data_IF_238646850596
#
_entry.id   IF_238646850596
#
_cell.length_a   1.000
_cell.length_b   1.000
_cell.length_c   1.000
_cell.angle_alpha   90.00
_cell.angle_beta   90.00
_cell.angle_gamma   90.00
#
_symmetry.space_group_name_H-M   'P 1'
#
loop_
_entity.id
_entity.type
_entity.pdbx_description
1 polymer ?
#
# COMPACT_ATOMS: atom_id res chain seq x y z
N UNK A 1 2.46 7.46 -34.22
CA UNK A 1 1.00 7.99 -33.53
C UNK A 1 1.60 9.51 -33.24
N UNK A 2 0.88 10.39 -33.15
CA UNK A 2 0.93 11.70 -32.53
C UNK A 2 1.09 11.56 -30.88
N UNK A 3 1.52 11.87 -30.46
CA UNK A 3 1.73 11.74 -28.82
C UNK A 3 1.81 13.17 -28.65
N UNK A 4 1.80 14.50 -29.28
CA UNK A 4 1.72 15.73 -28.97
C UNK A 4 0.81 16.18 -27.59
N UNK A 5 -0.80 15.92 -27.91
CA UNK A 5 -1.68 16.02 -26.88
C UNK A 5 -1.37 15.75 -25.43
N UNK A 6 -0.59 14.30 -25.17
CA UNK A 6 -0.24 14.27 -23.77
C UNK A 6 1.26 15.57 -23.37
N UNK A 7 1.74 15.99 -24.43
CA UNK A 7 2.59 17.13 -23.82
C UNK A 7 1.84 18.60 -23.84
N UNK A 8 0.99 18.58 -24.49
CA UNK A 8 0.74 19.85 -24.80
C UNK A 8 0.58 20.92 -24.16
N UNK A 9 -0.01 20.53 -22.70
CA UNK A 9 -0.82 21.55 -22.03
C UNK A 9 1.01 21.41 -20.48
N UNK A 10 1.43 21.04 -20.63
CA UNK A 10 2.49 21.03 -20.10
C UNK A 10 3.47 22.05 -19.60
N UNK A 11 3.51 22.71 -18.92
CA UNK A 11 4.90 23.84 -18.38
C UNK A 11 6.27 23.05 -18.90
N UNK A 12 7.25 23.46 -19.13
CA UNK A 12 9.01 23.11 -19.52
C UNK A 12 9.20 22.03 -18.43
N UNK A 13 9.00 22.56 -16.97
CA UNK A 13 9.90 21.77 -16.10
C UNK A 13 8.81 20.51 -15.93
N UNK A 14 7.64 20.59 -16.09
CA UNK A 14 6.72 19.25 -15.83
C UNK A 14 7.01 18.43 -17.36
N UNK A 15 7.13 18.91 -18.65
CA UNK A 15 7.17 18.19 -19.69
C UNK A 15 8.76 17.27 -19.29
N UNK A 16 9.68 18.01 -19.02
CA UNK A 16 10.85 17.48 -18.23
C UNK A 16 10.88 16.41 -17.78
N UNK A 17 9.90 16.22 -16.77
CA UNK A 17 9.74 15.03 -15.39
C UNK A 17 8.87 14.29 -16.35
N UNK A 18 8.09 14.34 -17.38
CA UNK A 18 6.86 13.56 -17.94
C UNK A 18 7.86 12.65 -18.72
N UNK A 19 8.96 13.47 -19.87
CA UNK A 19 9.32 12.49 -20.97
C UNK A 19 10.94 11.99 -20.18
N UNK A 20 11.05 12.02 -19.12
CA UNK A 20 12.57 11.76 -18.19
C UNK A 20 12.50 10.29 -18.73
N UNK A 21 13.78 9.41 -19.16
CA UNK A 21 14.09 8.18 -18.73
C UNK A 21 15.13 7.60 -17.69
N UNK A 22 14.78 8.51 -16.71
CA UNK A 22 15.46 8.22 -15.53
C UNK A 22 14.79 7.23 -14.75
N UNK A 23 15.83 6.05 -14.38
CA UNK A 23 15.49 5.09 -13.54
C UNK A 23 14.61 5.14 -12.15
N UNK A 24 14.92 6.38 -11.44
CA UNK A 24 14.59 6.99 -10.05
C UNK A 24 14.47 8.36 -10.33
N UNK A 25 12.86 8.88 -10.17
CA UNK A 25 12.91 10.51 -10.31
C UNK A 25 11.99 10.75 -9.12
N UNK A 26 12.54 11.90 -8.53
CA UNK A 26 11.60 12.06 -7.87
C UNK A 26 10.91 13.72 -8.17
N UNK A 27 10.10 14.06 -8.22
CA UNK A 27 9.78 15.41 -8.44
C UNK A 27 9.03 16.69 -7.04
N UNK A 28 9.73 17.35 -6.59
CA UNK A 28 9.45 18.13 -5.49
C UNK A 28 8.84 19.66 -6.07
N UNK A 29 7.82 19.60 -5.76
CA UNK A 29 6.88 20.72 -6.36
C UNK A 29 5.53 21.59 -5.36
N UNK A 30 5.35 22.14 -5.02
CA UNK A 30 4.51 23.17 -4.43
C UNK A 30 3.12 22.35 -4.40
N UNK A 31 2.18 22.84 -3.43
CA UNK A 31 0.66 22.54 -3.59
C UNK A 31 0.25 23.04 -4.41
N UNK A 32 -0.93 22.75 -5.17
CA UNK A 32 -0.71 22.96 -6.67
C UNK A 32 -0.35 23.51 -7.83
N UNK A 33 0.73 23.09 -7.78
CA UNK A 33 1.46 23.05 -9.00
C UNK A 33 1.60 21.73 -10.27
N UNK A 34 0.46 20.87 -9.69
CA UNK A 34 0.19 19.84 -10.81
C UNK A 34 1.01 18.58 -10.38
N UNK A 35 1.75 18.07 -9.61
CA UNK A 35 2.54 17.20 -9.24
C UNK A 35 1.41 15.74 -9.88
N UNK A 36 0.34 15.58 -9.56
CA UNK A 36 -0.79 14.24 -10.00
C UNK A 36 -0.99 14.76 -11.45
N UNK A 37 -0.82 15.76 -11.77
CA UNK A 37 -1.09 16.35 -13.42
C UNK A 37 -0.13 15.60 -14.26
N UNK A 38 1.42 15.64 -13.95
CA UNK A 38 2.55 15.26 -14.04
C UNK A 38 2.71 13.67 -13.46
N UNK A 39 2.32 13.10 -12.90
CA UNK A 39 2.28 11.79 -12.86
C UNK A 39 1.03 11.29 -13.72
N UNK A 40 0.23 11.67 -14.12
CA UNK A 40 -1.15 10.91 -15.36
C UNK A 40 -0.65 11.26 -16.41
N UNK A 41 0.22 12.53 -16.72
CA UNK A 41 1.00 12.42 -18.15
C UNK A 41 1.94 11.38 -18.27
N UNK A 42 2.91 11.49 -17.12
CA UNK A 42 4.16 10.46 -16.99
C UNK A 42 3.22 9.35 -17.48
N UNK A 43 2.22 8.43 -17.12
CA UNK A 43 1.55 7.48 -17.02
C UNK A 43 1.04 7.11 -18.79
N UNK A 44 0.51 7.83 -19.10
CA UNK A 44 0.09 8.57 -20.89
C UNK A 44 1.42 8.22 -21.70
N UNK A 45 2.34 9.13 -21.49
CA UNK A 45 2.90 9.13 -21.63
C UNK A 45 4.28 7.48 -21.88
N UNK A 46 4.22 6.71 -21.00
CA UNK A 46 4.87 5.38 -20.73
C UNK A 46 4.17 4.48 -21.88
N UNK A 47 2.62 4.91 -21.62
CA UNK A 47 1.74 3.70 -22.59
C UNK A 47 1.70 3.99 -24.06
N UNK A 48 2.07 5.65 -24.07
CA UNK A 48 1.70 5.33 -25.63
C UNK A 48 3.05 5.96 -26.17
N UNK A 49 3.73 6.51 -25.91
CA UNK A 49 5.20 6.89 -26.51
C UNK A 49 5.95 6.11 -26.07
N UNK A 50 6.18 5.49 -25.16
CA UNK A 50 7.16 3.77 -24.62
C UNK A 50 6.67 2.67 -25.23
N UNK A 51 5.09 2.48 -25.49
CA UNK A 51 4.96 1.33 -26.09
C UNK A 51 4.42 0.45 -24.82
N UNK A 52 4.54 0.55 -23.21
CA UNK A 52 4.29 0.23 -22.14
C UNK A 52 3.05 -0.04 -22.18
N UNK A 53 3.09 -1.68 -21.54
CA UNK A 53 1.99 -2.11 -21.20
C UNK A 53 1.27 -1.40 -20.35
N UNK A 54 -0.06 -0.99 -20.34
CA UNK A 54 -0.51 -0.67 -18.65
C UNK A 54 -0.72 -1.33 -17.51
N UNK A 55 -0.64 -3.01 -17.89
CA UNK A 55 -0.22 -3.81 -16.89
C UNK A 55 0.86 -3.95 -15.82
N UNK A 56 1.97 -2.77 -16.56
CA UNK A 56 3.18 -2.84 -16.34
C UNK A 56 3.58 -2.04 -15.35
N UNK A 57 2.52 -0.99 -15.29
CA UNK A 57 2.43 0.24 -14.76
C UNK A 57 1.63 0.00 -13.27
N UNK A 58 2.48 0.45 -12.00
CA UNK A 58 1.93 0.59 -10.64
C UNK A 58 1.45 2.12 -10.36
N UNK A 59 0.62 2.76 -10.10
CA UNK A 59 0.64 4.06 -9.76
C UNK A 59 -0.64 3.46 -8.26
N UNK A 60 0.27 4.28 -7.16
CA UNK A 60 -0.04 4.60 -5.88
C UNK A 60 -0.73 5.95 -5.21
N UNK A 61 -1.74 5.63 -4.74
CA UNK A 61 -1.90 7.58 -4.00
C UNK A 61 -2.91 6.47 -2.53
N UNK A 62 -3.15 7.79 -2.17
CA UNK A 62 -3.60 8.32 -0.37
C UNK A 62 -5.05 7.57 -0.19
N UNK A 63 -5.75 8.13 -1.39
CA UNK A 63 -7.62 8.00 -1.29
C UNK A 63 -8.21 7.54 -2.40
N UNK A 64 -8.74 6.62 -2.01
CA UNK A 64 -9.81 5.99 -3.12
C UNK A 64 -10.23 7.11 -4.05
N UNK A 65 -10.89 8.50 -3.83
CA UNK A 65 -11.12 9.51 -4.63
C UNK A 65 -10.09 9.98 -5.19
N UNK A 66 -8.86 10.02 -4.63
CA UNK A 66 -7.38 10.26 -5.98
C UNK A 66 -7.19 8.92 -6.81
N UNK A 67 -7.16 7.80 -6.51
CA UNK A 67 -6.81 6.75 -7.23
C UNK A 67 -8.27 7.04 -8.62
N UNK A 68 -9.24 7.14 -8.10
CA UNK A 68 -10.50 6.96 -9.19
C UNK A 68 -10.46 8.34 -9.80
N UNK A 69 -9.80 9.74 -9.73
CA UNK A 69 -9.33 10.84 -10.35
C UNK A 69 -8.64 10.30 -11.34
N UNK A 70 -7.07 9.80 -10.76
CA UNK A 70 -6.72 9.59 -11.18
C UNK A 70 -6.40 8.76 -12.45
N UNK A 71 -7.24 7.40 -12.28
CA UNK A 71 -7.80 6.59 -13.34
C UNK A 71 -7.97 7.38 -14.39
N UNK A 72 -9.54 8.34 -13.93
CA UNK A 72 -10.61 8.81 -15.26
C UNK A 72 -9.44 9.25 -16.15
N UNK A 73 -8.70 10.59 -15.36
CA UNK A 73 -7.64 11.64 -15.90
C UNK A 73 -7.07 10.79 -17.01
N UNK A 74 -6.04 9.38 -16.51
CA UNK A 74 -5.54 8.58 -17.74
C UNK A 74 -5.98 8.29 -18.52
N UNK A 75 -7.49 7.70 -18.19
CA UNK A 75 -8.13 7.05 -19.17
C UNK A 75 -8.63 8.13 -20.37
N UNK A 76 -9.13 9.03 -19.68
CA UNK A 76 -9.15 10.43 -20.80
C UNK A 76 -8.13 10.95 -21.95
N UNK A 77 -6.94 10.73 -21.22
CA UNK A 77 -5.66 11.20 -22.16
C UNK A 77 -5.18 10.11 -23.19
N UNK A 78 -5.35 8.71 -22.63
CA UNK A 78 -5.38 7.35 -23.74
C UNK A 78 -6.59 7.62 -24.41
N UNK A 79 -7.79 8.19 -24.20
CA UNK A 79 -8.99 7.90 -24.90
C UNK A 79 -9.31 6.53 -24.94
N UNK A 80 -8.91 5.58 -24.13
CA UNK A 80 -9.13 3.66 -23.94
C UNK A 80 -9.23 3.62 -22.33
N UNK A 81 -9.70 2.91 -22.31
CA UNK A 81 -9.57 2.13 -20.57
C UNK A 81 -8.41 1.56 -20.45
N UNK A 82 -7.80 2.19 -19.02
CA UNK A 82 -7.13 1.11 -18.59
C UNK A 82 -7.19 -0.11 -17.83
N UNK A 83 -7.39 -1.22 -18.95
CA UNK A 83 -7.27 -2.32 -18.74
C UNK A 83 -6.21 -2.75 -17.56
N UNK A 84 -6.46 -3.60 -16.99
CA UNK A 84 -5.79 -4.19 -15.92
C UNK A 84 -4.69 -3.29 -15.24
N UNK A 85 -4.51 -2.06 -15.43
CA UNK A 85 -3.74 -1.11 -14.93
C UNK A 85 -4.04 -1.15 -13.30
N UNK A 86 -2.59 -1.02 -12.39
CA UNK A 86 -2.33 -1.61 -10.84
C UNK A 86 -2.29 0.35 -10.72
N UNK A 87 -3.30 0.81 -10.99
CA UNK A 87 -4.07 2.14 -10.02
C UNK A 87 -5.08 2.07 -8.53
N UNK A 88 -4.44 2.59 -7.57
CA UNK A 88 -5.06 2.63 -6.53
C UNK A 88 -4.44 3.14 -5.29
N UNK A 89 -5.06 3.06 -3.97
CA UNK A 89 -4.50 2.91 -2.93
C UNK A 89 -3.70 1.98 -2.10
N UNK A 90 -3.00 1.88 -1.05
CA UNK A 90 -2.03 1.08 -0.90
C UNK A 90 -2.46 0.07 -0.27
N UNK A 91 -3.68 0.36 0.55
CA UNK A 91 -4.61 -0.86 1.20
C UNK A 91 -5.14 -1.62 0.00
N UNK A 92 -6.05 -0.60 -1.39
CA UNK A 92 -6.75 -1.31 -1.99
C UNK A 92 -5.49 -2.58 -2.68
N UNK A 93 -4.39 -2.01 -3.53
CA UNK A 93 -3.22 -2.54 -4.20
C UNK A 93 -2.76 -3.94 -2.95
N UNK A 94 -2.57 -3.85 -2.02
CA UNK A 94 -2.17 -4.82 -1.38
C UNK A 94 -3.42 -5.88 -0.53
N UNK A 95 -4.55 -5.11 -0.90
CA UNK A 95 -5.81 -6.27 -1.19
C UNK A 95 -5.90 -7.14 -2.06
N UNK A 96 -6.02 -6.66 -3.19
CA UNK A 96 -5.39 -7.21 -4.50
C UNK A 96 -4.41 -8.15 -4.88
N UNK A 97 -3.44 -8.14 -4.17
CA UNK A 97 -1.99 -9.09 -3.91
C UNK A 97 -2.77 -9.99 -3.25
N UNK A 98 -3.08 -9.65 -2.02
CA UNK A 98 -3.33 -10.99 -0.80
C UNK A 98 -4.71 -11.76 -1.36
N UNK A 99 -5.18 -10.97 -1.97
CA UNK A 99 -6.55 -12.09 -2.77
C UNK A 99 -5.81 -13.02 -4.03
N UNK A 100 -4.75 -12.30 -4.70
CA UNK A 100 -4.20 -13.51 -6.09
C UNK A 100 -3.41 -14.18 -5.13
N UNK A 101 -2.60 -14.36 -4.36
CA UNK A 101 -1.96 -14.78 -3.42
C UNK A 101 -2.30 -15.19 -1.60
N UNK A 102 -3.19 -15.42 -2.05
CA UNK A 102 -3.59 -15.72 -0.38
C UNK A 102 -3.31 -16.94 0.14
N UNK A 103 -2.62 -18.13 -0.89
CA UNK A 103 -2.21 -19.21 -0.14
C UNK A 103 -0.77 -18.75 0.39
N UNK A 104 -0.12 -18.52 -0.08
CA UNK A 104 1.55 -17.68 0.39
C UNK A 104 1.22 -16.94 1.19
N UNK A 105 0.09 -16.21 1.09
CA UNK A 105 -0.44 -15.24 2.39
C UNK A 105 -0.79 -16.55 4.05
N UNK A 106 -0.96 -17.40 3.63
CA UNK A 106 -1.73 -18.25 4.50
C UNK A 106 -2.99 -18.00 5.28
N UNK A 107 -3.56 -17.48 4.12
CA UNK A 107 -5.12 -17.00 4.27
C UNK A 107 -5.79 -17.52 3.49
N UNK A 108 -7.12 -18.09 3.84
CA UNK A 108 -8.12 -18.57 2.68
C UNK A 108 -8.37 -17.37 1.52
N UNK A 109 -9.27 -18.16 0.06
CA UNK A 109 -9.12 -17.35 -1.20
C UNK A 109 -10.56 -16.55 -0.33
N UNK A 110 -11.78 -16.48 1.23
CA UNK A 110 -12.87 -15.66 1.12
C UNK A 110 -12.41 -15.13 2.82
N UNK A 111 -11.32 -14.36 2.68
CA UNK A 111 -10.75 -13.71 3.88
C UNK A 111 -11.63 -12.59 4.11
N UNK A 112 -12.12 -11.83 5.55
CA UNK A 112 -12.86 -10.69 5.88
C UNK A 112 -12.04 -9.75 6.05
N UNK A 113 -12.16 -8.84 5.67
CA UNK A 113 -11.47 -7.27 6.00
C UNK A 113 -12.30 -6.83 7.31
N UNK A 114 -11.80 -6.82 8.72
CA UNK A 114 -11.95 -6.27 9.36
C UNK A 114 -12.19 -4.18 9.26
N UNK A 115 -12.94 -4.05 9.98
CA UNK A 115 -13.25 -2.36 10.07
C UNK A 115 -12.73 -2.22 11.19
N UNK A 116 -12.58 -0.87 11.19
CA UNK A 116 -11.74 -0.30 12.69
C UNK A 116 -12.97 -0.88 14.24
N UNK A 117 -14.17 -0.57 14.04
CA UNK A 117 -14.91 -0.92 15.12
C UNK A 117 -14.91 -2.93 15.16
N UNK A 118 -14.91 -3.33 14.37
CA UNK A 118 -14.86 -4.88 14.28
C UNK A 118 -13.39 -5.19 15.22
N UNK A 119 -12.25 -4.56 14.55
CA UNK A 119 -11.42 -4.68 15.20
C UNK A 119 -11.27 -4.44 16.72
N UNK A 120 -11.88 -3.22 16.61
CA UNK A 120 -12.02 -2.79 18.37
C UNK A 120 -12.41 -3.78 19.63
N UNK A 121 -13.79 -4.37 18.56
CA UNK A 121 -14.55 -5.29 19.02
C UNK A 121 -13.93 -6.38 19.90
N UNK A 122 -12.68 -7.19 19.15
CA UNK A 122 -12.09 -8.55 19.30
C UNK A 122 -11.01 -8.00 20.35
N UNK A 123 -10.18 -6.60 20.02
CA UNK A 123 -9.45 -6.45 21.39
C UNK A 123 -9.77 -6.03 22.62
N UNK A 124 -11.55 -5.98 22.48
CA UNK A 124 -11.91 -5.53 23.91
C UNK A 124 -11.97 -6.50 24.59
N UNK A 125 -12.80 -8.09 23.54
CA UNK A 125 -12.92 -9.35 24.33
C UNK A 125 -11.51 -10.14 24.82
N UNK A 126 -10.05 -9.83 24.02
CA UNK A 126 -9.05 -10.05 24.55
C UNK A 126 -8.67 -9.95 25.59
N UNK A 127 -8.88 -8.32 25.84
CA UNK A 127 -8.29 -7.40 27.36
C UNK A 127 -9.25 -8.09 28.53
N UNK A 128 -10.69 -8.58 28.02
CA UNK A 128 -11.52 -9.11 29.04
C UNK A 128 -11.32 -10.53 29.30
N UNK A 129 -11.29 -10.99 28.93
CA UNK A 129 -10.12 -12.38 28.70
C UNK A 129 -9.06 -12.57 29.45
N UNK A 130 -8.23 -11.74 29.10
CA UNK A 130 -7.11 -11.73 30.10
C UNK A 130 -7.22 -10.70 31.60
N UNK A 131 -8.49 -10.48 31.43
CA UNK A 131 -8.31 -10.23 33.02
C UNK A 131 -8.00 -8.38 33.07
N UNK A 132 -8.12 -7.89 32.57
CA UNK A 132 -7.18 -6.42 31.96
C UNK A 132 -8.87 -5.19 32.69
N UNK A 133 -8.68 -4.36 33.28
CA UNK A 133 -9.44 -3.66 33.66
C UNK A 133 -9.53 -2.52 32.12
N UNK A 134 -10.69 -2.22 32.02
CA UNK A 134 -11.04 -1.17 30.91
C UNK A 134 -10.70 0.18 31.39
N UNK A 135 -10.84 0.85 32.59
CA UNK A 135 -10.84 2.32 33.05
C UNK A 135 -9.08 2.14 33.31
N UNK A 136 -7.90 1.41 33.41
CA UNK A 136 -6.86 1.32 33.38
C UNK A 136 -6.29 1.02 32.28
N UNK A 137 -6.69 0.22 31.47
CA UNK A 137 -6.27 -0.60 29.95
C UNK A 137 -7.32 -0.15 28.91
N UNK A 138 -7.84 0.71 28.45
CA UNK A 138 -8.77 1.07 27.30
C UNK A 138 -8.31 0.68 26.12
N UNK A 139 -9.23 -0.39 25.41
CA UNK A 139 -8.86 -1.27 24.38
C UNK A 139 -8.77 -0.19 23.26
N UNK A 140 -9.24 0.78 22.87
CA UNK A 140 -8.73 1.82 22.65
C UNK A 140 -7.39 1.98 21.97
N UNK A 141 -6.67 2.41 22.85
CA UNK A 141 -5.36 2.11 23.13
C UNK A 141 -4.51 1.37 22.80
N UNK A 142 -5.10 -0.04 23.13
CA UNK A 142 -4.72 -1.17 22.61
C UNK A 142 -4.48 -1.22 20.96
N UNK A 143 -5.45 -0.69 20.16
CA UNK A 143 -6.11 -0.44 19.12
C UNK A 143 -4.41 0.03 18.44
N UNK A 144 -4.67 1.43 18.97
CA UNK A 144 -3.60 2.30 18.53
C UNK A 144 -2.48 1.82 18.44
N UNK A 145 -1.72 1.40 20.01
CA UNK A 145 -0.81 0.91 19.52
C UNK A 145 0.14 -0.28 18.78
N UNK A 146 -1.04 -1.26 18.55
CA UNK A 146 -1.15 -2.31 17.55
C UNK A 146 -1.10 -1.93 15.96
N UNK A 147 -1.97 -1.02 15.89
CA UNK A 147 -2.22 -0.54 14.46
C UNK A 147 -0.56 0.39 14.14
N UNK A 148 -0.26 1.44 15.34
CA UNK A 148 1.02 1.96 15.11
C UNK A 148 2.39 0.81 15.27
N UNK A 149 2.28 -0.08 15.49
CA UNK A 149 2.90 -1.54 15.64
C UNK A 149 3.31 -2.11 14.21
N UNK A 150 2.20 -2.44 13.27
CA UNK A 150 1.85 -2.77 12.05
C UNK A 150 2.39 -1.66 11.09
N UNK A 151 2.35 -0.01 11.50
CA UNK A 151 2.50 1.15 10.43
C UNK A 151 4.26 0.72 10.90
N UNK A 152 4.88 0.14 11.53
CA UNK A 152 6.43 0.41 11.70
C UNK A 152 6.99 -1.10 11.08
N UNK A 153 6.02 -2.26 10.22
CA UNK A 153 6.20 -3.14 10.00
C UNK A 153 6.26 -4.22 11.18
N UNK A 154 5.77 -4.56 12.15
CA UNK A 154 6.01 -5.27 13.07
C UNK A 154 5.40 -6.38 13.46
N UNK A 155 5.47 -7.38 13.79
CA UNK A 155 4.72 -8.50 14.53
C UNK A 155 5.04 -8.50 15.84
N UNK A 156 3.62 -8.70 16.68
CA UNK A 156 3.98 -9.52 18.37
C UNK A 156 5.31 -9.84 18.31
N UNK A 157 6.07 -10.81 17.65
CA UNK A 157 7.25 -11.43 18.41
C UNK A 157 8.08 -10.39 17.96
N UNK A 158 8.15 -9.09 17.41
CA UNK A 158 9.24 -8.90 17.18
C UNK A 158 8.99 -6.94 17.69
N UNK A 159 8.37 -6.76 18.21
CA UNK A 159 8.28 -5.63 19.68
C UNK A 159 9.48 -5.80 20.41
N UNK A 160 9.76 -4.92 20.49
CA UNK A 160 10.71 -4.06 22.33
C UNK A 160 10.04 -3.95 22.99
N UNK A 161 9.20 -4.39 23.54
CA UNK A 161 8.53 -4.59 24.89
C UNK A 161 9.62 -4.61 26.45
N UNK A 162 10.31 -4.64 26.03
CA UNK A 162 11.28 -4.74 27.34
C UNK A 162 11.29 -3.82 28.23
N UNK A 163 11.24 -3.75 29.82
CA UNK A 163 10.94 -2.99 30.72
C UNK A 163 10.11 -1.70 30.66
N UNK A 164 9.10 -2.05 29.62
CA UNK A 164 8.12 -1.16 29.99
C UNK A 164 6.94 -1.97 29.87
N UNK A 165 6.12 -2.13 31.01
CA UNK A 165 4.95 -2.38 31.78
C UNK A 165 3.90 -2.18 30.70
N UNK A 166 3.68 -1.17 30.41
CA UNK A 166 2.48 -0.86 29.36
C UNK A 166 2.20 -1.03 27.94
N UNK A 167 4.23 -1.44 27.31
CA UNK A 167 3.85 -2.30 26.18
C UNK A 167 3.73 -3.95 26.59
N UNK A 168 4.45 -4.10 27.31
CA UNK A 168 4.70 -5.58 27.53
C UNK A 168 3.01 -6.27 27.56
N UNK A 169 2.18 -5.36 28.30
CA UNK A 169 0.55 -5.85 27.98
C UNK A 169 -0.36 -5.45 27.20
N UNK A 170 0.22 -4.35 25.97
CA UNK A 170 -0.65 -4.29 25.20
C UNK A 170 0.03 -5.21 23.76
N UNK A 171 1.18 -5.96 23.79
CA UNK A 171 1.72 -7.21 23.02
C UNK A 171 1.41 -7.83 23.98
N UNK A 172 1.12 -8.66 24.67
CA UNK A 172 0.20 -9.68 24.50
C UNK A 172 -0.97 -10.02 24.25
N UNK A 173 -2.01 -8.53 24.13
CA UNK A 173 -3.20 -9.05 23.65
C UNK A 173 -3.10 -8.71 21.96
N UNK A 174 -1.95 -7.91 21.60
CA UNK A 174 -1.72 -8.30 19.97
C UNK A 174 -1.09 -9.65 19.72
N UNK A 175 -0.50 -9.96 20.34
CA UNK A 175 -0.39 -11.61 20.33
C UNK A 175 -1.43 -12.89 20.73
N UNK A 176 -2.61 -12.78 20.90
CA UNK A 176 -3.61 -13.13 21.01
C UNK A 176 -4.53 -12.89 20.20
N UNK A 177 -4.57 -11.31 19.51
CA UNK A 177 -5.27 -10.79 18.39
C UNK A 177 -4.84 -11.29 17.36
N UNK A 178 -3.40 -11.59 16.72
CA UNK A 178 -3.12 -12.15 15.35
C UNK A 178 -3.56 -14.00 15.45
N UNK A 179 -3.51 -14.15 17.00
CA UNK A 179 -4.02 -15.45 16.46
C UNK A 179 -5.38 -15.97 16.29
N UNK A 180 -6.29 -14.92 16.79
CA UNK A 180 -7.78 -15.50 16.60
C UNK A 180 -7.93 -14.53 15.31
N UNK A 181 -7.46 -13.50 14.64
CA UNK A 181 -7.76 -13.10 13.38
C UNK A 181 -7.01 -13.92 12.49
N UNK A 182 -5.89 -14.80 12.64
CA UNK A 182 -5.56 -15.81 11.46
C UNK A 182 -6.54 -17.07 11.64
N UNK A 183 -6.86 -17.67 12.91
CA UNK A 183 -8.12 -18.49 13.24
C UNK A 183 -9.27 -18.66 12.77
N UNK A 184 -9.28 -17.57 12.46
CA UNK A 184 -11.08 -17.15 12.23
C UNK A 184 -10.89 -15.88 10.76
N UNK A 185 -9.98 -16.65 9.81
CA UNK A 185 -9.24 -15.40 8.83
C UNK A 185 -9.67 -14.41 8.36
N UNK A 186 -9.71 -13.34 9.41
CA UNK A 186 -9.77 -12.00 9.66
C UNK A 186 -8.17 -11.15 8.91
N UNK A 187 -8.55 -10.09 8.34
CA UNK A 187 -7.49 -9.37 8.27
C UNK A 187 -8.25 -7.73 8.40
N UNK A 188 -7.24 -6.68 9.19
CA UNK A 188 -7.60 -5.45 9.50
C UNK A 188 -6.86 -4.56 8.94
N UNK A 189 -7.27 -3.52 8.41
CA UNK A 189 -6.28 -2.33 7.61
C UNK A 189 -5.14 -2.41 7.12
N UNK A 190 -4.37 -2.68 8.68
CA UNK A 190 -2.87 -2.54 9.11
C UNK A 190 -1.82 -4.16 8.66
N UNK A 191 -3.14 -4.96 8.78
CA UNK A 191 -2.64 -6.54 8.24
C UNK A 191 -2.71 -6.66 6.64
N UNK A 192 -3.06 -5.90 6.03
CA UNK A 192 -3.18 -5.59 4.58
C UNK A 192 -1.85 -5.16 3.84
N UNK A 193 -1.40 -4.10 4.93
CA UNK A 193 0.12 -4.11 4.27
C UNK A 193 0.86 -5.01 5.06
N UNK A 194 1.01 -5.29 5.94
CA UNK A 194 1.77 -5.57 6.60
C UNK A 194 2.40 -7.52 5.95
N UNK A 195 1.02 -7.80 5.93
CA UNK A 195 1.26 -9.38 5.41
C UNK A 195 1.76 -9.34 3.81
N UNK A 196 1.02 -8.48 3.26
CA UNK A 196 1.22 -8.45 1.67
C UNK A 196 3.11 -8.12 1.65
N UNK A 197 3.55 -7.02 2.31
CA UNK A 197 4.62 -6.89 2.38
C UNK A 197 5.28 -8.40 2.94
N UNK A 198 5.06 -9.18 3.98
CA UNK A 198 5.86 -10.09 4.60
C UNK A 198 5.86 -11.48 3.38
N UNK A 199 5.27 -11.65 2.70
CA UNK A 199 4.48 -12.54 1.60
C UNK A 199 5.39 -12.40 0.47
N UNK A 200 5.55 -10.73 -0.19
CA UNK A 200 6.72 -10.69 -1.17
C UNK A 200 7.96 -10.56 -0.53
N UNK A 201 8.62 -10.27 0.49
CA UNK A 201 9.66 -10.18 1.38
C UNK A 201 10.56 -11.90 1.39
N UNK A 202 9.42 -12.73 1.87
CA UNK A 202 9.70 -13.99 2.22
C UNK A 202 9.22 -15.42 1.21
N UNK A 203 8.70 -14.66 0.43
CA UNK A 203 8.32 -15.64 -1.08
C UNK A 203 8.84 -14.94 -2.33
N UNK A 204 9.63 -15.86 -2.75
CA UNK A 204 10.66 -15.80 -3.82
C UNK A 204 9.95 -15.49 -4.70
N UNK A 205 9.03 -16.32 -5.26
CA UNK A 205 8.26 -16.90 -6.25
C UNK A 205 7.16 -15.42 -6.51
N UNK A 206 6.60 -14.80 -5.58
CA UNK A 206 5.94 -14.12 -5.43
C UNK A 206 6.70 -12.72 -5.99
N UNK A 207 7.74 -12.22 -5.02
CA UNK A 207 8.66 -11.46 -5.51
C UNK A 207 9.06 -11.06 -6.77
N UNK A 208 9.76 -12.30 -7.59
CA UNK A 208 9.78 -12.66 -9.16
C UNK A 208 8.63 -12.51 -9.84
N UNK A 209 7.68 -12.51 -9.38
CA UNK A 209 6.25 -12.38 -10.49
C UNK A 209 5.85 -10.61 -10.47
N UNK A 210 6.48 -9.83 -9.13
CA UNK A 210 6.30 -8.40 -9.01
C UNK A 210 7.29 -7.68 -9.92
N UNK A 211 8.57 -8.35 -9.62
CA UNK A 211 9.87 -7.43 -10.31
C UNK A 211 10.24 -7.91 -11.82
N UNK A 212 9.07 -8.94 -12.17
CA UNK A 212 8.61 -9.22 -13.17
C UNK A 212 7.92 -8.44 -14.50
N UNK A 213 6.70 -8.40 -13.62
CA UNK A 213 5.56 -7.37 -13.79
C UNK A 213 5.83 -5.78 -14.21
N UNK A 214 6.14 -5.05 -13.01
CA UNK A 214 6.14 -4.10 -13.04
C UNK A 214 7.45 -3.31 -13.60
N UNK A 215 7.41 -2.41 -14.51
CA UNK A 215 8.28 -1.65 -15.21
C UNK A 215 8.19 -0.46 -14.83
N UNK A 216 7.42 -0.02 -14.26
CA UNK A 216 7.01 1.30 -13.82
C UNK A 216 6.09 1.39 -12.38
N UNK A 217 6.69 2.76 -11.12
CA UNK A 217 6.00 2.44 -10.14
C UNK A 217 6.11 3.70 -9.72
N UNK A 218 4.87 4.58 -9.81
CA UNK A 218 4.31 5.90 -9.67
C UNK A 218 3.71 5.79 -8.00
N UNK A 219 4.34 6.61 -7.53
CA UNK A 219 3.88 7.20 -6.33
C UNK A 219 3.57 8.57 -6.04
N UNK A 220 2.16 8.80 -5.84
CA UNK A 220 1.15 9.96 -5.55
C UNK A 220 1.83 10.65 -3.78
N UNK A 221 2.00 11.95 -3.89
CA UNK A 221 2.13 12.15 -1.87
C UNK A 221 3.55 11.34 -1.53
N UNK A 222 4.45 11.00 -1.87
CA UNK A 222 5.13 10.26 -1.17
C UNK A 222 5.74 10.53 -0.34
N UNK A 223 5.54 11.74 0.75
CA UNK A 223 6.06 12.50 1.65
C UNK A 223 5.30 11.69 2.40
N UNK A 224 4.10 11.59 2.66
CA UNK A 224 2.87 11.09 3.46
C UNK A 224 3.43 9.64 3.68
N UNK A 225 4.00 9.04 3.48
CA UNK A 225 4.28 7.44 3.49
C UNK A 225 4.76 7.10 5.13
N UNK A 226 4.09 6.24 5.55
CA UNK A 226 5.02 5.46 6.45
C UNK A 226 6.19 4.43 6.09
N UNK A 227 6.37 3.92 7.26
CA UNK A 227 7.38 2.85 7.32
C UNK A 227 6.76 1.95 6.64
N UNK A 228 5.97 1.10 6.80
CA UNK A 228 5.62 -0.37 5.99
C UNK A 228 4.96 0.26 4.80
N UNK A 229 4.60 1.16 4.17
CA UNK A 229 4.37 1.86 2.36
C UNK A 229 5.41 1.93 1.83
N UNK A 230 6.24 2.14 2.55
CA UNK A 230 7.76 2.72 2.34
C UNK A 230 8.29 1.12 2.05
N UNK A 231 8.70 0.61 2.71
CA UNK A 231 8.93 -1.10 2.33
C UNK A 231 8.32 -2.00 1.56
N UNK A 232 6.99 -1.70 1.75
CA UNK A 232 6.22 -2.64 0.76
C UNK A 232 6.64 -2.17 -0.89
N UNK A 233 7.00 -0.44 -1.08
CA UNK A 233 7.08 -0.21 -2.54
C UNK A 233 8.76 -0.54 -2.62
N UNK A 234 9.47 -0.97 -1.74
CA UNK A 234 10.55 -1.53 -1.95
C UNK A 234 10.79 -3.13 -2.44
N UNK A 235 9.80 -4.00 -1.07
CA UNK A 235 9.73 -5.10 -2.29
C UNK A 235 9.51 -4.89 -3.31
N UNK A 236 8.56 -4.28 -4.08
CA UNK A 236 7.74 -4.36 -5.39
C UNK A 236 8.83 -4.11 -6.25
N UNK A 237 9.65 -3.11 -6.16
CA UNK A 237 10.91 -2.44 -6.86
C UNK A 237 11.57 -3.30 -6.87
N UNK A 238 12.06 -3.50 -8.62
CA UNK A 238 13.35 -4.38 -8.75
C UNK A 238 13.72 -3.78 -9.60
N UNK A 239 15.11 -3.72 -9.60
CA UNK A 239 16.73 -3.20 -9.55
C UNK A 239 16.27 -2.40 -11.22
N UNK A 240 15.21 -3.08 -12.08
CA UNK A 240 15.02 -2.30 -13.21
C UNK A 240 13.50 -1.86 -13.28
N UNK A 241 12.86 -1.59 -12.42
CA UNK A 241 11.95 -0.71 -12.36
C UNK A 241 11.92 0.93 -12.41
N UNK A 242 11.81 1.59 -13.04
CA UNK A 242 11.86 3.05 -13.24
C UNK A 242 10.38 3.55 -12.48
#
# INVERSE_FOLDING_TARGET
MDVSHILEHLNDQQRSAVTSEKQHLMVLAGAGSGKTRVLVHKIAWEVEALRRNPASIMAVTFTNKAALEMRSRIEELLEAPMMDGWVGTFHGLAHRMLKRFHKEAGLSSGFTILDADDQLRIIKRISKEAGLDESVWPSRQSQWQINAWKDEGFRSESVDDKGDYFKENINKIYKEYEKACLRDNLVDFGELLLRSYEVIRDNESVKSFFHSRFKSILVDEFQDTNTIQYNWLLEIASEKAS
#
